data_IF_492478310392
#
_entry.id   IF_492478310392
#
_cell.length_a   1.000
_cell.length_b   1.000
_cell.length_c   1.000
_cell.angle_alpha   90.00
_cell.angle_beta   90.00
_cell.angle_gamma   90.00
#
_symmetry.space_group_name_H-M   'P 1'
#
loop_
_entity.id
_entity.type
_entity.pdbx_description
1 polymer ?
#
# COMPACT_ATOMS: atom_id res chain seq x y z
N UNK A 1 -13.90 3.38 6.85
CA UNK A 1 -14.82 2.44 7.25
C UNK A 1 -14.44 1.02 6.92
N UNK A 2 -14.89 0.02 7.81
CA UNK A 2 -14.16 -0.73 8.41
C UNK A 2 -15.45 -1.69 8.29
N UNK A 3 -15.85 -2.64 7.05
CA UNK A 3 -16.82 -3.42 7.18
C UNK A 3 -16.35 -4.91 6.41
N UNK A 4 -15.06 -5.32 6.84
CA UNK A 4 -14.77 -6.77 6.76
C UNK A 4 -13.97 -6.90 7.65
N UNK A 5 -13.34 -8.30 7.86
CA UNK A 5 -12.00 -9.05 8.53
C UNK A 5 -10.65 -8.67 7.61
N UNK A 6 -10.89 -8.80 6.41
CA UNK A 6 -9.98 -8.47 5.57
C UNK A 6 -10.04 -7.21 5.49
N UNK A 7 -10.70 -5.99 6.06
CA UNK A 7 -10.07 -4.78 6.13
C UNK A 7 -9.30 -4.07 7.32
N UNK A 8 -9.68 -5.28 7.96
CA UNK A 8 -9.05 -4.90 9.47
C UNK A 8 -7.52 -5.29 9.57
N UNK A 9 -7.03 -6.49 8.83
CA UNK A 9 -5.46 -6.31 8.30
C UNK A 9 -5.18 -5.41 7.80
N UNK A 10 -5.71 -4.71 6.70
CA UNK A 10 -5.20 -3.84 6.04
C UNK A 10 -4.83 -2.48 6.88
N UNK A 11 -6.14 -2.07 7.46
CA UNK A 11 -6.33 -1.16 8.90
C UNK A 11 -5.31 -1.56 9.91
N UNK A 12 -4.71 -2.38 10.51
CA UNK A 12 -3.79 -2.21 11.01
C UNK A 12 -2.59 -1.57 10.44
N UNK A 13 -2.15 -2.31 9.49
CA UNK A 13 -1.05 -1.68 8.59
C UNK A 13 -1.06 -0.63 8.30
N UNK A 14 -2.10 0.23 7.96
CA UNK A 14 -2.75 1.20 7.96
C UNK A 14 -2.35 2.45 8.93
N UNK A 15 -2.48 1.79 9.90
CA UNK A 15 -2.21 2.90 11.22
C UNK A 15 -0.81 2.57 11.70
N UNK A 16 0.06 1.28 11.50
CA UNK A 16 1.37 1.30 11.64
C UNK A 16 2.37 2.41 10.84
N UNK A 17 1.76 2.11 9.71
CA UNK A 17 2.29 3.24 8.73
C UNK A 17 2.09 4.70 8.87
N UNK A 18 0.52 4.87 9.52
CA UNK A 18 0.57 5.92 9.69
C UNK A 18 1.67 6.58 11.11
N UNK A 19 1.68 5.82 12.17
CA UNK A 19 2.39 6.15 12.91
C UNK A 19 4.17 6.45 12.72
N UNK A 20 4.12 5.41 11.66
CA UNK A 20 5.82 5.66 11.15
C UNK A 20 5.64 7.03 10.56
N UNK A 21 5.35 7.35 9.80
CA UNK A 21 4.90 8.86 9.26
C UNK A 21 4.89 9.96 10.03
N UNK A 22 3.77 10.06 11.02
CA UNK A 22 3.78 11.09 11.85
C UNK A 22 5.02 11.31 12.79
N UNK A 23 5.47 10.02 13.13
CA UNK A 23 7.21 9.78 14.04
C UNK A 23 7.79 10.31 13.23
N UNK A 24 8.07 10.09 12.59
CA UNK A 24 8.74 10.83 11.22
C UNK A 24 8.86 12.21 11.36
N UNK A 25 7.56 12.46 10.75
CA UNK A 25 7.26 13.97 9.94
C UNK A 25 7.31 14.98 11.38
N UNK A 26 7.14 14.55 12.71
CA UNK A 26 7.10 15.66 13.66
C UNK A 26 8.28 15.10 14.67
N UNK A 27 8.82 14.18 14.45
CA UNK A 27 10.25 13.83 15.33
C UNK A 27 9.71 13.17 16.72
N UNK A 28 8.66 12.34 16.70
CA UNK A 28 7.54 11.84 17.78
C UNK A 28 8.04 10.61 17.94
N UNK A 29 8.77 9.74 18.75
CA UNK A 29 9.27 8.79 19.23
C UNK A 29 7.84 7.78 19.37
N UNK A 30 6.56 8.18 19.89
CA UNK A 30 5.73 7.77 20.12
C UNK A 30 4.26 8.31 19.83
N UNK A 31 3.65 7.64 19.03
CA UNK A 31 2.60 8.33 18.15
C UNK A 31 0.99 7.57 18.78
N UNK A 32 0.41 8.61 19.44
CA UNK A 32 -0.97 8.03 19.91
C UNK A 32 -1.65 8.02 18.74
N UNK A 33 -2.76 7.12 18.64
CA UNK A 33 -3.58 6.86 17.95
C UNK A 33 -4.80 6.49 18.67
N UNK A 34 -6.09 7.31 18.15
CA UNK A 34 -7.48 7.43 18.95
C UNK A 34 -7.75 6.61 18.42
N UNK A 35 -8.65 5.30 18.37
CA UNK A 35 -9.76 4.77 17.54
C UNK A 35 -11.02 5.44 18.23
N UNK A 36 -12.10 5.71 17.37
CA UNK A 36 -13.42 6.15 17.66
C UNK A 36 -14.48 4.83 17.40
N UNK A 37 -15.23 4.42 17.85
CA UNK A 37 -15.78 3.12 17.01
C UNK A 37 -17.10 3.23 18.12
N UNK A 38 -18.36 2.89 16.83
CA UNK A 38 -20.14 2.52 17.47
C UNK A 38 -20.16 1.23 17.28
N UNK A 39 -19.20 0.65 17.29
CA UNK A 39 -19.72 -1.04 17.88
C UNK A 39 -17.85 -1.54 18.23
N UNK A 40 -18.23 -2.57 19.44
CA UNK A 40 -17.22 -3.30 20.20
C UNK A 40 -16.20 -3.65 18.92
N UNK A 41 -15.07 -3.21 18.55
CA UNK A 41 -13.93 -3.51 18.00
C UNK A 41 -13.17 -5.28 18.22
N UNK A 42 -13.62 -5.30 19.47
CA UNK A 42 -12.92 -6.27 20.44
C UNK A 42 -13.64 -7.65 20.37
N UNK A 43 -14.57 -7.96 19.76
CA UNK A 43 -15.09 -8.80 18.99
C UNK A 43 -13.78 -9.73 17.59
N UNK A 44 -13.82 -8.78 17.25
CA UNK A 44 -12.42 -9.29 16.06
C UNK A 44 -10.64 -8.97 16.66
N UNK A 45 -10.01 -10.37 16.27
CA UNK A 45 -8.69 -10.48 16.72
C UNK A 45 -7.73 -9.32 16.49
N UNK A 46 -8.11 -8.52 15.08
CA UNK A 46 -7.29 -7.29 14.61
C UNK A 46 -7.65 -6.59 15.46
N UNK A 47 -8.75 -6.26 16.06
CA UNK A 47 -9.37 -5.14 16.91
C UNK A 47 -8.68 -4.98 18.25
N UNK A 48 -8.75 -6.92 19.25
CA UNK A 48 -8.22 -6.79 20.29
C UNK A 48 -6.25 -5.97 20.82
N UNK A 49 -5.92 -6.74 19.38
CA UNK A 49 -4.99 -6.14 18.64
C UNK A 49 -4.35 -4.82 19.02
N UNK A 50 -5.05 -3.94 18.32
CA UNK A 50 -5.01 -2.79 18.54
C UNK A 50 -5.48 -1.95 19.15
N UNK A 51 -6.72 -2.10 20.41
CA UNK A 51 -6.67 -2.06 21.29
C UNK A 51 -5.61 -1.91 22.66
N UNK A 52 -4.97 -3.05 22.50
CA UNK A 52 -3.78 -3.30 23.84
C UNK A 52 -2.44 -2.75 23.05
N UNK A 53 -2.47 -1.97 21.64
CA UNK A 53 -1.48 -1.74 21.19
C UNK A 53 -0.82 -0.53 21.62
N UNK A 54 0.31 -0.37 22.28
CA UNK A 54 0.91 0.90 22.84
C UNK A 54 0.44 2.11 22.30
N UNK A 55 0.15 3.29 23.09
CA UNK A 55 0.01 4.44 22.18
C UNK A 55 -1.43 4.17 21.83
N UNK A 56 -2.48 3.45 21.82
CA UNK A 56 -3.72 3.08 21.34
C UNK A 56 -4.69 3.87 22.55
N UNK A 57 -5.58 4.47 22.38
CA UNK A 57 -6.97 5.19 23.06
C UNK A 57 -7.88 4.60 22.19
N UNK A 58 -8.65 3.80 22.66
CA UNK A 58 -10.15 3.47 22.24
C UNK A 58 -11.15 4.10 22.80
N UNK A 59 -12.02 4.93 22.06
CA UNK A 59 -13.25 5.16 22.70
C UNK A 59 -14.43 4.76 21.85
N UNK A 60 -15.06 3.92 22.34
CA UNK A 60 -16.55 3.48 21.66
C UNK A 60 -17.80 4.33 22.34
N UNK A 61 -18.53 4.90 21.55
CA UNK A 61 -20.01 5.53 21.63
C UNK A 61 -20.73 4.42 22.13
N UNK A 62 -21.77 4.73 22.38
CA UNK A 62 -23.14 3.99 22.27
C UNK A 62 -23.22 3.46 20.54
N UNK A 63 -24.17 2.98 20.63
CA UNK A 63 -24.61 2.53 19.18
C UNK A 63 -25.10 3.25 18.52
N UNK A 64 -25.18 3.35 16.95
CA UNK A 64 -25.88 4.14 16.32
C UNK A 64 -27.36 4.23 16.53
N UNK A 65 -28.33 3.22 16.74
CA UNK A 65 -29.46 3.10 17.29
C UNK A 65 -29.62 3.65 18.80
N UNK A 66 -28.77 3.64 19.78
CA UNK A 66 -29.08 4.28 20.91
C UNK A 66 -28.85 5.65 20.98
N UNK A 67 -28.23 6.53 20.18
CA UNK A 67 -27.99 7.77 19.66
C UNK A 67 -29.17 8.38 19.22
N UNK A 68 -29.25 7.48 17.98
CA UNK A 68 -30.24 7.72 17.01
C UNK A 68 -31.86 7.67 18.35
N UNK A 69 -32.31 7.08 19.27
CA UNK A 69 -33.06 6.66 20.05
C UNK A 69 -33.45 8.18 21.45
N UNK A 70 -32.13 8.70 21.45
CA UNK A 70 -31.95 9.66 22.44
C UNK A 70 -31.99 10.64 21.47
N UNK A 71 -31.89 11.25 20.05
CA UNK A 71 -32.02 12.21 19.39
C UNK A 71 -33.90 12.04 19.59
N UNK A 72 -34.24 12.71 20.20
CA UNK A 72 -35.45 13.32 20.00
C UNK A 72 -35.78 14.12 18.74
N UNK A 73 -37.05 13.87 18.29
CA UNK A 73 -37.30 15.29 17.36
C UNK A 73 -37.62 16.51 17.64
N UNK A 74 -36.41 16.58 18.14
CA UNK A 74 -35.88 18.53 18.40
C UNK A 74 -35.64 18.66 16.89
N UNK A 75 -37.11 19.42 16.13
CA UNK A 75 -36.34 20.25 14.51
C UNK A 75 -35.55 20.82 15.29
N UNK A 76 -34.81 20.91 13.86
CA UNK A 76 -33.00 21.48 14.00
C UNK A 76 -33.48 22.68 14.23
N UNK A 77 -32.74 23.18 15.76
CA UNK A 77 -32.60 24.94 15.54
C UNK A 77 -31.04 24.57 15.03
N UNK A 78 -31.15 25.41 14.03
CA UNK A 78 -30.45 26.16 13.06
C UNK A 78 -29.36 26.82 14.01
N UNK A 79 -28.73 26.54 15.09
CA UNK A 79 -27.69 27.32 15.65
C UNK A 79 -26.38 26.96 15.05
N UNK A 80 -26.42 27.39 14.04
CA UNK A 80 -25.18 28.29 13.51
C UNK A 80 -24.07 28.25 14.60
N UNK A 81 -23.55 27.61 15.41
CA UNK A 81 -22.22 27.54 16.37
C UNK A 81 -21.63 27.83 15.06
N UNK A 82 -21.41 29.51 15.23
CA UNK A 82 -19.71 29.73 14.32
C UNK A 82 -18.67 29.24 15.33
N UNK A 83 -17.80 28.30 14.91
CA UNK A 83 -17.04 27.99 16.12
C UNK A 83 -16.35 29.12 16.61
N UNK A 84 -15.98 29.51 18.04
CA UNK A 84 -15.70 30.82 18.80
C UNK A 84 -14.13 30.63 17.83
N UNK A 85 -13.70 31.74 17.40
CA UNK A 85 -11.74 31.40 17.19
C UNK A 85 -10.99 31.38 18.45
N UNK A 86 -11.10 30.28 18.78
CA UNK A 86 -10.00 30.10 20.42
C UNK A 86 -8.52 30.38 19.63
N UNK A 87 -7.80 31.17 20.46
CA UNK A 87 -6.50 31.66 20.57
C UNK A 87 -5.35 30.26 20.16
N UNK A 88 -5.95 29.28 21.17
CA UNK A 88 -5.59 27.98 21.03
C UNK A 88 -5.76 27.22 19.70
N UNK A 89 -6.28 27.24 18.53
CA UNK A 89 -6.75 27.15 17.46
C UNK A 89 -5.67 27.19 16.38
N UNK A 90 -4.65 26.63 16.28
CA UNK A 90 -4.02 26.85 15.04
C UNK A 90 -4.55 25.78 13.69
N UNK A 91 -4.05 26.32 13.05
CA UNK A 91 -4.49 25.26 11.31
C UNK A 91 -3.72 24.65 11.61
N UNK A 92 -3.65 23.07 10.99
CA UNK A 92 -2.89 21.92 10.79
C UNK A 92 -1.68 22.26 10.21
N UNK A 93 -2.34 23.45 8.70
CA UNK A 93 -0.66 23.73 8.03
C UNK A 93 0.45 24.82 8.88
N UNK A 94 -0.20 25.00 9.96
CA UNK A 94 0.83 25.82 10.21
C UNK A 94 1.59 25.52 11.37
N UNK A 95 1.57 23.86 11.61
CA UNK A 95 2.65 23.25 12.56
C UNK A 95 3.34 23.28 12.13
N UNK A 96 4.46 23.15 12.36
CA UNK A 96 5.96 23.12 11.20
C UNK A 96 6.29 21.40 11.51
N UNK A 97 6.88 21.16 10.58
CA UNK A 97 7.32 19.68 10.30
C UNK A 97 8.57 19.15 11.13
N UNK A 98 9.36 18.67 11.55
CA UNK A 98 10.38 18.49 12.32
C UNK A 98 11.10 17.96 11.33
N UNK A 99 10.82 17.12 10.35
CA UNK A 99 11.92 16.74 9.49
C UNK A 99 11.29 17.00 7.98
N UNK A 100 11.92 16.86 7.08
CA UNK A 100 12.00 17.07 5.49
C UNK A 100 10.98 15.89 5.02
N UNK A 101 9.99 16.28 4.13
CA UNK A 101 9.58 14.61 3.42
C UNK A 101 9.66 15.28 2.20
N UNK A 102 10.89 13.69 1.53
CA UNK A 102 10.73 13.90 0.04
C UNK A 102 10.62 12.55 -0.46
N UNK A 103 9.16 11.95 -0.26
CA UNK A 103 8.64 10.99 -1.03
C UNK A 103 9.38 10.56 -2.28
N UNK A 104 9.82 11.20 -3.13
CA UNK A 104 10.78 11.03 -4.61
C UNK A 104 11.94 10.50 -4.32
N UNK A 105 12.82 10.92 -3.30
CA UNK A 105 13.74 10.92 -3.20
C UNK A 105 14.16 9.14 -2.08
N UNK A 106 12.80 9.46 -1.14
CA UNK A 106 12.57 8.26 -0.32
C UNK A 106 12.66 6.85 -1.47
N UNK A 107 11.42 7.29 -2.52
CA UNK A 107 11.40 5.99 -3.26
C UNK A 107 12.14 5.42 -4.80
N UNK A 108 13.00 6.47 -4.63
CA UNK A 108 14.54 6.27 -5.52
C UNK A 108 15.40 5.54 -4.72
N UNK A 109 16.05 5.76 -3.70
CA UNK A 109 16.65 5.04 -3.11
C UNK A 109 15.85 3.33 -2.59
N UNK A 110 15.11 3.40 -2.39
CA UNK A 110 14.46 1.80 -2.28
C UNK A 110 14.18 1.13 -3.62
N UNK A 111 14.36 2.16 -4.54
CA UNK A 111 14.03 1.50 -6.08
C UNK A 111 15.73 1.12 -6.60
N UNK A 112 16.14 1.88 -6.21
CA UNK A 112 17.89 1.97 -6.37
C UNK A 112 18.35 0.73 -5.40
N UNK A 113 18.08 0.27 -4.55
CA UNK A 113 18.43 -0.80 -3.23
C UNK A 113 18.15 -1.86 -3.82
N UNK A 114 16.68 -2.39 -4.50
CA UNK A 114 15.80 -3.24 -5.40
C UNK A 114 17.26 -3.71 -6.49
N UNK A 115 17.06 -3.13 -7.04
CA UNK A 115 18.04 -3.31 -8.27
C UNK A 115 19.37 -3.73 -8.00
N UNK A 116 19.85 -2.95 -7.18
CA UNK A 116 21.36 -3.24 -6.68
C UNK A 116 21.39 -4.91 -6.13
N UNK A 117 20.57 -5.36 -5.45
CA UNK A 117 20.10 -7.01 -5.17
C UNK A 117 20.10 -7.36 -5.98
N UNK A 118 19.06 -7.31 -6.89
CA UNK A 118 19.08 -7.86 -7.90
C UNK A 118 20.15 -8.06 -8.76
N UNK A 119 20.41 -7.13 -9.00
CA UNK A 119 22.02 -7.04 -9.94
C UNK A 119 23.02 -7.56 -9.39
N UNK A 120 23.33 -7.97 -8.00
CA UNK A 120 24.69 -8.66 -7.67
C UNK A 120 24.46 -10.18 -7.39
N UNK A 121 23.28 -10.96 -8.20
CA UNK A 121 23.57 -12.07 -8.36
C UNK A 121 23.17 -13.18 -6.96
N UNK A 122 23.53 -12.63 -5.88
CA UNK A 122 23.00 -12.87 -4.13
C UNK A 122 22.40 -13.00 -4.04
N UNK A 123 20.97 -14.06 -4.70
CA UNK A 123 19.94 -14.14 -4.35
C UNK A 123 19.46 -14.95 -2.68
N UNK A 124 20.44 -15.63 -2.54
CA UNK A 124 20.83 -16.34 -1.60
C UNK A 124 20.88 -15.02 -0.06
N UNK A 125 20.01 -14.55 0.54
CA UNK A 125 19.72 -13.55 1.45
C UNK A 125 18.27 -13.32 1.71
N UNK A 126 17.93 -12.58 2.51
CA UNK A 126 17.04 -11.87 3.51
C UNK A 126 16.64 -10.54 2.10
N UNK A 127 15.61 -10.21 1.75
CA UNK A 127 14.99 -9.32 1.67
C UNK A 127 15.62 -7.71 1.30
N UNK A 128 15.81 -7.07 0.24
CA UNK A 128 15.91 -5.66 0.76
C UNK A 128 15.22 -4.72 1.49
N UNK A 129 15.36 -5.16 2.91
CA UNK A 129 14.78 -4.74 3.99
C UNK A 129 14.78 -2.95 4.09
N UNK A 130 14.05 -2.44 4.07
CA UNK A 130 13.94 -1.10 4.32
C UNK A 130 15.23 -0.73 5.23
N UNK A 131 16.14 -0.23 4.86
CA UNK A 131 17.49 -0.05 5.67
C UNK A 131 17.38 1.02 6.95
N UNK A 132 16.57 1.89 6.51
CA UNK A 132 15.96 3.09 7.39
C UNK A 132 14.99 4.02 7.53
N UNK A 133 14.56 4.77 8.67
CA UNK A 133 13.38 5.26 8.60
C UNK A 133 12.59 5.73 7.60
N UNK A 134 13.55 6.14 6.10
CA UNK A 134 12.88 6.55 5.29
C UNK A 134 12.03 5.38 4.59
N UNK A 135 12.72 4.23 4.24
CA UNK A 135 12.63 3.38 3.01
C UNK A 135 10.98 2.79 3.48
N UNK A 136 10.47 3.12 5.63
CA UNK A 136 9.67 2.43 5.62
C UNK A 136 8.11 3.61 5.59
N UNK A 137 8.65 4.96 5.09
CA UNK A 137 7.71 5.26 4.52
C UNK A 137 7.68 5.53 3.09
N UNK A 138 7.74 4.46 1.93
CA UNK A 138 7.52 4.02 0.98
C UNK A 138 6.41 3.33 0.93
N UNK A 139 5.64 2.73 0.44
CA UNK A 139 4.55 2.32 0.21
C UNK A 139 4.39 1.41 -0.86
N UNK A 140 5.07 1.37 -2.25
CA UNK A 140 5.21 1.12 -3.47
C UNK A 140 6.14 1.49 -4.08
N UNK A 141 7.10 0.58 -4.56
CA UNK A 141 8.58 0.95 -4.87
C UNK A 141 7.52 0.73 -7.27
N UNK A 142 7.61 1.75 -7.74
CA UNK A 142 7.59 1.75 -8.90
C UNK A 142 8.94 1.69 -9.97
N UNK A 143 8.84 0.66 -10.33
CA UNK A 143 10.28 0.24 -11.31
C UNK A 143 10.21 0.65 -12.49
N UNK A 144 9.36 1.34 -13.20
CA UNK A 144 9.05 1.83 -14.18
C UNK A 144 8.01 1.19 -15.43
N UNK A 145 7.82 1.55 -16.29
CA UNK A 145 7.48 0.84 -17.68
C UNK A 145 8.16 -0.28 -18.38
N UNK A 146 7.63 -0.89 -18.88
CA UNK A 146 7.94 -2.18 -19.51
C UNK A 146 8.00 -2.11 -20.92
N UNK A 147 9.18 -2.50 -21.36
CA UNK A 147 9.32 -2.88 -22.74
C UNK A 147 8.41 -3.46 -23.41
N UNK A 148 8.40 -3.87 -24.53
CA UNK A 148 7.13 -4.65 -25.31
C UNK A 148 7.77 -6.44 -25.39
N UNK A 149 9.44 -6.25 -24.84
CA UNK A 149 10.16 -7.74 -24.69
C UNK A 149 9.89 -7.95 -23.13
N UNK A 150 9.96 -7.01 -22.23
CA UNK A 150 9.37 -7.55 -20.97
C UNK A 150 7.98 -8.06 -20.97
N UNK A 151 7.38 -7.61 -21.37
CA UNK A 151 5.46 -7.86 -21.26
C UNK A 151 5.46 -9.08 -21.72
N UNK A 152 6.37 -9.27 -23.21
CA UNK A 152 6.43 -10.61 -23.76
C UNK A 152 7.03 -11.94 -22.84
N UNK A 153 8.29 -11.98 -22.29
CA UNK A 153 8.25 -12.66 -21.04
C UNK A 153 8.01 -13.02 -19.67
N UNK A 154 7.14 -11.86 -19.31
CA UNK A 154 6.21 -11.86 -18.58
C UNK A 154 4.84 -13.14 -18.64
N UNK A 155 4.80 -12.87 -20.00
CA UNK A 155 3.50 -13.54 -20.74
C UNK A 155 3.36 -15.22 -20.72
N UNK A 156 4.88 -15.23 -20.59
CA UNK A 156 5.08 -16.84 -20.95
C UNK A 156 5.14 -18.20 -20.31
N UNK A 157 5.35 -17.05 -18.46
CA UNK A 157 5.05 -17.88 -17.40
C UNK A 157 4.07 -17.67 -16.76
N UNK A 158 3.27 -16.28 -16.89
CA UNK A 158 2.17 -16.17 -16.10
C UNK A 158 0.90 -15.53 -16.60
N UNK A 159 -0.68 -15.83 -16.70
CA UNK A 159 -1.47 -15.58 -17.21
C UNK A 159 -1.64 -14.46 -16.51
N UNK A 160 -2.65 -13.49 -17.31
CA UNK A 160 -3.81 -12.20 -17.38
C UNK A 160 -5.24 -12.20 -17.42
N UNK A 161 -5.59 -12.25 -16.35
CA UNK A 161 -7.15 -12.69 -15.86
C UNK A 161 -7.59 -11.06 -15.99
N UNK A 162 -8.88 -10.73 -16.69
CA UNK A 162 -9.41 -9.14 -16.24
C UNK A 162 -10.82 -10.00 -16.65
N UNK A 163 -11.45 -9.79 -15.32
CA UNK A 163 -13.08 -10.21 -15.55
C UNK A 163 -13.11 -11.15 -15.61
N UNK A 164 -12.37 -12.17 -15.38
CA UNK A 164 -12.85 -13.90 -15.73
C UNK A 164 -12.43 -14.46 -17.51
N UNK A 165 -11.84 -13.01 -18.06
CA UNK A 165 -10.99 -13.88 -19.16
C UNK A 165 -9.64 -13.61 -19.23
N UNK A 166 -9.04 -14.56 -19.92
CA UNK A 166 -7.27 -14.48 -20.27
C UNK A 166 -7.03 -13.67 -21.12
N UNK A 167 -6.20 -12.67 -21.19
CA UNK A 167 -5.83 -12.32 -21.77
C UNK A 167 -4.63 -12.73 -22.40
N UNK A 168 -4.17 -12.66 -23.96
CA UNK A 168 -3.12 -12.69 -24.45
C UNK A 168 -2.01 -11.35 -24.38
N UNK A 169 -0.71 -11.73 -24.76
CA UNK A 169 0.74 -11.10 -25.14
C UNK A 169 -0.07 -10.13 -26.25
N UNK A 170 -0.58 -10.62 -26.85
CA UNK A 170 -1.53 -10.08 -28.30
C UNK A 170 -2.17 -8.75 -27.83
N UNK A 171 -3.47 -9.51 -27.19
CA UNK A 171 -4.53 -8.51 -26.72
C UNK A 171 -3.70 -7.00 -25.86
N UNK A 172 -2.16 -7.65 -24.84
CA UNK A 172 -1.68 -6.59 -23.93
C UNK A 172 -1.48 -5.61 -24.94
N UNK A 173 -0.27 -5.83 -25.85
CA UNK A 173 -0.40 -4.69 -26.86
C UNK A 173 -0.86 -4.44 -27.39
N UNK A 174 -2.36 -4.66 -27.87
CA UNK A 174 -3.32 -4.11 -28.81
C UNK A 174 -4.44 -2.87 -27.81
N UNK A 175 -4.46 -3.54 -26.61
CA UNK A 175 -5.58 -2.77 -25.86
C UNK A 175 -5.19 -1.84 -25.07
N UNK A 176 -4.16 -1.96 -24.45
CA UNK A 176 -3.21 -1.13 -24.10
C UNK A 176 -1.30 -0.44 -24.47
N UNK A 177 -1.25 0.75 -24.01
CA UNK A 177 0.07 1.73 -24.69
C UNK A 177 0.73 1.57 -24.00
N UNK A 178 0.84 1.45 -21.92
CA UNK A 178 1.98 1.38 -21.19
C UNK A 178 1.41 0.40 -20.65
N UNK A 179 2.88 -0.56 -20.08
CA UNK A 179 2.30 -1.35 -18.51
C UNK A 179 3.91 -0.79 -17.78
N UNK A 180 3.04 -0.96 -16.76
CA UNK A 180 4.14 -0.57 -15.51
C UNK A 180 4.12 -1.64 -14.74
N UNK A 181 5.98 -1.89 -13.99
CA UNK A 181 5.76 -3.07 -12.98
C UNK A 181 5.93 -2.13 -11.55
N UNK A 182 5.61 -2.53 -10.77
CA UNK A 182 5.54 -2.27 -9.29
C UNK A 182 4.92 -3.38 -8.23
N UNK A 183 6.15 -3.15 -6.99
CA UNK A 183 5.20 -3.65 -5.45
C UNK A 183 5.26 -2.85 -4.48
N UNK A 184 3.86 -3.10 -3.77
CA UNK A 184 3.47 -3.13 -2.55
C UNK A 184 4.38 -3.01 -1.09
N UNK A 185 4.93 -2.35 -0.66
CA UNK A 185 5.54 -3.10 1.13
C UNK A 185 4.47 -2.61 1.88
N UNK A 186 5.19 -3.46 2.66
CA UNK A 186 6.39 -4.04 2.87
C UNK A 186 7.08 -5.56 2.36
N UNK A 187 5.54 -6.44 1.85
CA UNK A 187 5.78 -8.04 1.88
C UNK A 187 6.16 -8.00 -0.01
N UNK A 188 6.34 -6.97 -0.86
CA UNK A 188 7.04 -6.74 -2.16
C UNK A 188 5.99 -7.84 -2.72
N UNK A 189 4.67 -7.20 -2.72
CA UNK A 189 3.25 -7.91 -3.34
C UNK A 189 3.52 -7.60 -5.44
N UNK A 190 3.73 -8.32 -6.31
CA UNK A 190 3.95 -8.00 -7.49
C UNK A 190 2.64 -6.83 -7.84
N UNK A 191 2.44 -6.52 -8.38
CA UNK A 191 1.88 -5.27 -9.37
C UNK A 191 2.00 -4.93 -10.66
N UNK A 192 1.14 -5.03 -11.73
CA UNK A 192 1.43 -4.40 -13.12
C UNK A 192 0.02 -3.29 -13.15
N UNK A 193 0.42 -2.74 -13.75
CA UNK A 193 -0.85 -1.61 -14.27
C UNK A 193 -0.48 -1.26 -15.60
N UNK A 194 -1.72 -1.85 -16.17
CA UNK A 194 -1.93 -1.72 -17.95
C UNK A 194 -2.55 -0.32 -18.45
N UNK A 195 -2.45 0.37 -18.98
CA UNK A 195 -2.77 1.80 -19.31
C UNK A 195 -3.84 1.85 -20.56
N UNK A 196 -4.60 1.90 -19.94
CA UNK A 196 -6.59 1.87 -21.29
C UNK A 196 -5.82 2.70 -22.28
N UNK A 197 -5.86 2.11 -23.88
CA UNK A 197 -5.78 2.88 -24.98
C UNK A 197 -7.11 3.63 -25.31
N UNK A 198 -8.02 3.32 -24.70
CA UNK A 198 -9.22 4.08 -25.17
C UNK A 198 -9.64 4.82 -24.05
N UNK A 199 -9.45 3.97 -23.00
CA UNK A 199 -10.09 5.47 -21.91
C UNK A 199 -9.00 6.11 -20.66
N UNK A 200 -8.76 6.97 -20.18
CA UNK A 200 -7.79 7.76 -19.20
C UNK A 200 -7.98 6.89 -17.98
N UNK A 201 -7.50 5.63 -17.82
CA UNK A 201 -7.65 5.11 -17.03
C UNK A 201 -5.66 4.20 -17.02
N UNK A 202 -5.88 3.29 -15.78
CA UNK A 202 -4.77 2.16 -15.86
C UNK A 202 -5.67 0.98 -14.77
N UNK A 203 -5.59 0.00 -15.31
CA UNK A 203 -5.78 -1.06 -14.70
C UNK A 203 -4.95 -1.67 -13.98
N UNK A 204 -5.37 -2.04 -12.61
CA UNK A 204 -4.48 -2.55 -11.47
C UNK A 204 -4.79 -4.34 -11.75
N UNK A 205 -3.54 -4.31 -12.12
CA UNK A 205 -3.53 -6.45 -11.84
C UNK A 205 -2.59 -6.56 -10.82
N UNK A 206 -3.00 -7.17 -10.01
CA UNK A 206 -2.40 -7.78 -8.74
C UNK A 206 -2.10 -9.06 -8.65
N UNK A 207 -0.85 -10.18 -8.70
CA UNK A 207 -0.43 -11.27 -8.69
C UNK A 207 -1.33 -12.34 -7.58
N UNK A 208 -2.05 -13.37 -7.89
CA UNK A 208 -2.87 -14.30 -6.83
C UNK A 208 -1.38 -15.55 -6.57
N UNK A 209 -1.71 -16.44 -5.50
CA UNK A 209 -1.24 -17.63 -5.17
C UNK A 209 -0.84 -18.11 -6.07
N UNK A 210 -1.07 -18.61 -7.58
CA UNK A 210 -0.50 -18.80 -8.46
C UNK A 210 0.35 -18.57 -8.83
N UNK A 211 0.77 -17.00 -8.87
CA UNK A 211 1.74 -16.09 -9.68
C UNK A 211 1.17 -15.56 -10.80
N UNK A 212 -0.32 -15.54 -11.35
CA UNK A 212 -1.22 -15.35 -12.26
C UNK A 212 -1.33 -13.93 -11.42
N UNK A 213 -1.78 -12.67 -12.86
CA UNK A 213 -2.13 -11.72 -12.48
C UNK A 213 -3.37 -11.47 -12.67
N UNK A 214 -4.15 -10.61 -11.80
CA UNK A 214 -5.60 -10.57 -11.86
C UNK A 214 -6.14 -9.46 -11.98
N UNK A 215 -7.06 -8.81 -12.39
CA UNK A 215 -7.64 -7.19 -12.37
C UNK A 215 -8.31 -7.33 -10.67
N UNK A 216 -8.07 -6.01 -9.92
CA UNK A 216 -8.39 -5.71 -8.83
C UNK A 216 -9.43 -4.56 -9.25
N UNK A 217 -8.51 -3.04 -9.96
CA UNK A 217 -9.29 -2.26 -9.87
C UNK A 217 -8.45 -1.74 -10.59
N UNK A 218 -9.52 -0.49 -11.27
CA UNK A 218 -9.11 0.75 -11.77
C UNK A 218 -8.53 2.04 -11.05
N UNK A 219 -7.62 2.60 -11.57
CA UNK A 219 -6.97 3.72 -11.13
C UNK A 219 -7.58 4.79 -12.11
N UNK A 220 -8.10 5.73 -11.34
CA UNK A 220 -8.72 6.78 -12.19
C UNK A 220 -7.35 7.78 -12.85
N UNK A 221 -7.69 8.57 -13.84
CA UNK A 221 -6.79 9.96 -14.42
C UNK A 221 -6.49 10.93 -13.53
N UNK A 222 -7.46 11.14 -12.35
CA UNK A 222 -7.71 12.62 -11.49
C UNK A 222 -6.74 12.56 -10.23
N UNK A 223 -6.04 11.81 -10.13
CA UNK A 223 -5.53 11.18 -8.76
C UNK A 223 -3.58 11.63 -8.92
N UNK A 224 -3.23 12.10 -7.81
CA UNK A 224 -1.45 12.26 -8.58
C UNK A 224 -0.41 11.19 -8.75
N UNK A 225 -1.26 9.84 -8.23
CA UNK A 225 -0.58 8.71 -8.41
C UNK A 225 -0.90 8.19 -9.92
N UNK A 226 -1.81 8.88 -10.77
CA UNK A 226 -2.03 8.54 -12.54
C UNK A 226 -1.09 9.33 -13.21
N UNK A 227 -0.34 10.19 -12.62
CA UNK A 227 0.45 11.20 -13.40
C UNK A 227 1.41 10.88 -13.07
N UNK A 228 1.77 10.07 -11.83
CA UNK A 228 3.39 9.60 -11.62
C UNK A 228 3.76 8.04 -12.69
N UNK A 229 2.24 7.04 -13.10
CA UNK A 229 2.35 6.48 -13.80
C UNK A 229 2.92 7.05 -14.84
N UNK A 230 1.37 7.76 -15.54
CA UNK A 230 2.08 8.84 -16.85
C UNK A 230 3.57 9.11 -16.97
N UNK A 231 3.94 9.57 -16.03
CA UNK A 231 5.55 10.00 -16.16
C UNK A 231 6.69 9.30 -16.54
N UNK A 232 6.56 7.70 -16.23
CA UNK A 232 7.73 6.79 -16.61
C UNK A 232 7.75 6.60 -17.78
N UNK A 233 8.99 6.43 -17.82
CA UNK A 233 9.48 6.29 -19.35
C UNK A 233 9.67 4.51 -19.36
N UNK A 234 9.66 3.77 -20.45
CA UNK A 234 10.24 2.42 -21.02
C UNK A 234 11.52 1.94 -20.16
N UNK A 235 11.72 1.20 -19.05
CA UNK A 235 13.65 1.19 -18.67
C UNK A 235 13.39 -0.08 -18.58
N UNK A 236 12.16 -0.98 -18.00
CA UNK A 236 12.16 -2.22 -18.25
C UNK A 236 12.61 -3.04 -19.40
N UNK A 237 13.71 -3.89 -19.14
CA UNK A 237 13.92 -4.91 -20.14
C UNK A 237 13.53 -6.47 -19.67
N UNK A 238 13.24 -7.42 -20.66
CA UNK A 238 12.99 -8.41 -20.18
C UNK A 238 13.46 -9.52 -19.26
N UNK A 239 15.15 -9.08 -19.48
CA UNK A 239 16.29 -9.62 -17.84
C UNK A 239 15.80 -9.19 -16.90
N UNK A 240 15.98 -7.61 -16.81
CA UNK A 240 15.60 -7.46 -15.73
C UNK A 240 14.03 -7.41 -15.13
N UNK A 241 13.36 -7.48 -16.10
CA UNK A 241 11.59 -7.96 -15.85
C UNK A 241 11.82 -9.56 -14.74
N UNK A 242 12.40 -10.57 -15.70
CA UNK A 242 12.37 -11.72 -15.32
C UNK A 242 12.82 -11.78 -13.94
N UNK A 243 14.17 -10.95 -13.34
CA UNK A 243 14.76 -11.24 -12.00
C UNK A 243 13.87 -10.63 -11.50
N UNK A 244 13.06 -9.24 -11.64
CA UNK A 244 12.10 -8.44 -10.14
C UNK A 244 10.92 -9.76 -10.55
N UNK A 245 10.26 -10.32 -11.46
CA UNK A 245 9.38 -11.61 -11.03
C UNK A 245 9.44 -12.57 -10.56
N UNK A 246 10.74 -13.36 -11.17
CA UNK A 246 12.01 -14.53 -10.27
C UNK A 246 11.97 -14.47 -8.29
N UNK A 247 11.78 -12.61 -8.12
CA UNK A 247 12.70 -12.26 -6.42
C UNK A 247 11.12 -12.03 -5.87
N UNK A 248 9.86 -12.06 -6.42
CA UNK A 248 8.87 -11.12 -5.30
C UNK A 248 7.74 -11.90 -5.71
N UNK A 249 7.93 -12.97 -6.84
CA UNK A 249 6.92 -13.82 -7.30
C UNK A 249 6.38 -15.21 -6.12
N UNK A 250 5.27 -15.27 -6.05
CA UNK A 250 4.90 -16.49 -4.98
C UNK A 250 5.71 -17.73 -5.57
N UNK A 251 5.58 -18.12 -6.97
CA UNK A 251 6.82 -18.99 -7.47
C UNK A 251 7.66 -18.90 -7.49
N UNK A 252 8.23 -17.93 -7.59
CA UNK A 252 10.16 -17.22 -7.81
C UNK A 252 10.61 -18.07 -7.22
N UNK A 253 11.60 -18.62 -7.98
CA UNK A 253 12.85 -19.68 -7.60
C UNK A 253 13.57 -18.82 -6.56
N UNK A 254 13.88 -17.84 -6.11
CA UNK A 254 14.39 -16.63 -5.26
C UNK A 254 13.16 -16.03 -4.40
N UNK A 255 11.89 -16.79 -4.13
CA UNK A 255 11.00 -16.21 -3.50
C UNK A 255 11.66 -15.37 -2.36
N UNK A 256 12.35 -14.08 -1.96
CA UNK A 256 12.35 -13.59 -0.60
C UNK A 256 11.33 -14.02 0.74
N UNK A 257 11.94 -14.50 1.65
CA UNK A 257 11.33 -14.78 2.65
C UNK A 257 11.02 -13.86 4.08
N UNK A 258 9.77 -13.04 4.58
CA UNK A 258 9.89 -12.12 4.96
C UNK A 258 10.59 -12.35 6.35
N UNK A 259 11.37 -11.09 6.39
CA UNK A 259 12.56 -11.62 8.08
C UNK A 259 11.49 -11.50 9.42
N UNK A 260 10.16 -10.95 9.27
CA UNK A 260 9.30 -10.69 10.36
C UNK A 260 8.58 -12.36 11.07
N UNK A 261 8.83 -13.04 9.61
CA UNK A 261 8.04 -14.75 9.78
C UNK A 261 9.27 -15.43 10.61
N UNK A 262 11.04 -14.99 10.49
CA UNK A 262 11.83 -15.71 11.36
C UNK A 262 11.67 -15.37 12.62
N UNK A 263 11.48 -14.45 13.38
CA UNK A 263 11.18 -14.21 14.52
C UNK A 263 10.01 -14.90 15.08
N UNK A 264 9.05 -15.61 14.67
CA UNK A 264 8.07 -16.19 15.34
C UNK A 264 8.28 -18.32 14.90
N UNK A 265 9.38 -18.26 14.66
CA UNK A 265 9.61 -19.43 14.27
C UNK A 265 11.00 -19.77 15.74
N UNK A 266 12.06 -18.80 16.22
CA UNK A 266 12.47 -19.02 16.91
C UNK A 266 12.05 -18.67 18.42
N UNK A 267 10.62 -18.64 19.02
CA UNK A 267 10.27 -18.67 20.11
C UNK A 267 9.02 -19.81 20.48
N UNK A 268 9.05 -20.65 19.46
CA UNK A 268 8.89 -22.43 19.27
C UNK A 268 9.24 -23.37 20.02
N UNK A 269 10.62 -23.20 19.71
CA UNK A 269 11.94 -23.77 20.15
C UNK A 269 12.71 -23.51 21.53
N UNK A 270 12.04 -22.92 22.50
CA UNK A 270 12.72 -23.06 24.17
C UNK A 270 11.76 -23.58 25.15
#
# INVERSE_FOLDING_TARGET
MVTSASDMKEFEQEIEYKRTLLGYLFDQKKVTFILISSFDVTNFVVGRRLVRAPNTLNIQTASCEEIKSQIIDRTPMNRTIRPSRNEKFILARDIPLCRPFDYERYHENEKARVFTWISSGNRDGDCPVPGDDTGRLVKKILYGAMYPSAIRSVCKNHEFIIRGERIEYKDIMNRYSKAVFATDLPDFDPIIYLRNRKKQEYLKMVQNGDGNFKFERFTPAKVGFFLWLESLQPVLGARIMTGLIDAFSPNGSHHCNDPAQGKHRAIMRR
#
